data_IF_300065440212
#
_entry.id   IF_300065440212
#
_cell.length_a   1.000
_cell.length_b   1.000
_cell.length_c   1.000
_cell.angle_alpha   90.00
_cell.angle_beta   90.00
_cell.angle_gamma   90.00
#
_symmetry.space_group_name_H-M   'P 1'
#
loop_
_entity.id
_entity.type
_entity.pdbx_description
1 polymer ?
#
# COMPACT_ATOMS: atom_id res chain seq x y z
N UNK A 1 -13.63 3.10 -2.80
CA UNK A 1 -12.87 4.04 -3.89
C UNK A 1 -11.66 2.81 -4.06
N UNK A 2 -11.16 2.78 -4.87
CA UNK A 2 -10.00 1.63 -5.11
C UNK A 2 -9.18 2.69 -5.91
N UNK A 3 -7.35 2.53 -5.04
CA UNK A 3 -6.71 3.08 -5.93
C UNK A 3 -5.02 2.52 -5.81
N UNK A 4 -4.61 2.47 -6.77
CA UNK A 4 -3.55 1.79 -7.63
C UNK A 4 -2.58 2.96 -7.28
N UNK A 5 -0.98 2.20 -6.72
CA UNK A 5 -0.11 3.04 -6.56
C UNK A 5 0.87 2.00 -7.08
N UNK A 6 1.86 2.54 -7.55
CA UNK A 6 3.10 1.97 -8.73
C UNK A 6 4.21 2.90 -7.51
N UNK A 7 5.55 2.16 -8.00
CA UNK A 7 7.05 2.45 -7.68
C UNK A 7 6.81 2.86 -5.82
N UNK A 8 6.03 1.86 -5.19
CA UNK A 8 6.71 1.81 -3.97
C UNK A 8 7.74 1.73 -3.45
N UNK A 9 8.53 1.56 -2.51
CA UNK A 9 10.12 1.42 -2.45
C UNK A 9 9.83 -0.48 -1.22
N UNK A 10 10.99 -1.01 -1.35
CA UNK A 10 10.31 -2.56 -1.46
C UNK A 10 10.48 -2.64 -0.12
N UNK A 11 11.13 -1.46 0.73
CA UNK A 11 10.24 -1.23 2.07
C UNK A 11 9.17 -1.23 2.61
N UNK A 12 8.28 -0.75 1.71
CA UNK A 12 6.67 -0.22 2.34
C UNK A 12 5.62 -1.21 2.58
N UNK A 13 5.01 -1.49 3.35
CA UNK A 13 4.47 -2.49 3.81
C UNK A 13 2.76 -2.07 3.71
N UNK A 14 1.79 -3.32 4.12
CA UNK A 14 0.34 -2.99 4.09
C UNK A 14 0.04 -1.77 4.96
N UNK A 15 0.77 -1.84 6.32
CA UNK A 15 0.37 -1.11 7.65
C UNK A 15 0.91 0.64 7.26
N UNK A 16 1.84 0.70 6.69
CA UNK A 16 2.60 1.93 6.24
C UNK A 16 1.27 2.87 5.26
N UNK A 17 0.95 1.54 4.34
CA UNK A 17 0.03 2.41 3.21
C UNK A 17 -1.41 2.98 4.38
N UNK A 18 -1.67 2.10 4.95
CA UNK A 18 -2.74 1.94 6.01
C UNK A 18 -2.34 3.09 6.87
N UNK A 19 -1.86 3.30 7.76
CA UNK A 19 -1.28 4.38 8.46
C UNK A 19 -1.09 5.99 7.66
N UNK A 20 -0.59 6.02 6.02
CA UNK A 20 -0.39 6.97 5.67
C UNK A 20 -1.86 7.73 5.06
N UNK A 21 -2.55 6.57 4.71
CA UNK A 21 -3.89 7.13 3.99
C UNK A 21 -5.09 7.19 5.71
N UNK A 22 -5.00 6.65 6.62
CA UNK A 22 -6.17 6.77 7.78
C UNK A 22 -6.11 8.40 8.09
N UNK A 23 -5.28 9.33 7.68
CA UNK A 23 -5.40 10.90 7.67
C UNK A 23 -6.47 11.39 7.35
N UNK A 24 -6.81 10.43 5.80
CA UNK A 24 -7.72 11.11 4.96
C UNK A 24 -9.13 10.53 5.12
N UNK A 25 -8.80 9.30 5.54
CA UNK A 25 -10.55 8.66 6.33
C UNK A 25 -10.01 7.11 6.29
N UNK A 26 -11.45 6.62 6.76
CA UNK A 26 -11.11 4.86 6.45
C UNK A 26 -10.89 3.99 5.47
N UNK A 27 -9.58 3.36 5.90
CA UNK A 27 -9.22 2.29 5.11
C UNK A 27 -9.71 0.96 5.47
N UNK A 28 -10.46 0.44 4.38
CA UNK A 28 -10.90 -0.61 4.56
C UNK A 28 -10.16 -1.76 3.97
N UNK A 29 -9.53 -1.74 2.94
CA UNK A 29 -8.15 -2.65 2.91
C UNK A 29 -6.89 -1.71 2.30
N UNK A 30 -5.74 -2.24 2.96
CA UNK A 30 -4.37 -1.76 1.68
C UNK A 30 -3.57 -2.79 1.45
N UNK A 31 -3.13 -3.32 0.43
CA UNK A 31 -2.54 -4.90 0.36
C UNK A 31 -0.99 -4.05 -0.61
N UNK A 32 0.04 -4.04 0.21
CA UNK A 32 1.73 -4.16 -0.99
C UNK A 32 1.19 -5.63 -2.07
N UNK A 33 1.71 -5.57 -2.73
CA UNK A 33 1.61 -6.44 -3.91
C UNK A 33 3.03 -6.60 -4.55
N UNK A 34 4.03 -7.42 -4.09
CA UNK A 34 5.66 -7.50 -4.60
C UNK A 34 5.53 -8.40 -6.15
N UNK A 35 6.18 -8.02 -7.25
CA UNK A 35 6.35 -9.25 -8.11
C UNK A 35 7.29 -10.15 -7.63
N UNK A 36 6.68 -11.19 -8.03
CA UNK A 36 7.06 -12.07 -7.62
C UNK A 36 8.62 -12.62 -8.23
N UNK A 37 9.11 -12.30 -9.21
CA UNK A 37 10.11 -12.70 -10.67
C UNK A 37 11.01 -11.76 -9.96
N UNK A 38 10.72 -10.53 -9.43
CA UNK A 38 11.64 -9.54 -9.70
C UNK A 38 11.69 -9.03 -7.81
N UNK A 39 11.00 -9.80 -6.64
CA UNK A 39 10.93 -9.41 -5.57
C UNK A 39 11.62 -9.95 -4.31
#
# INVERSE_FOLDING_TARGET
MNIYISGLSYGTTDADLTNLFAEFGEVSSAKVIFDRETG
#
